data_IF_375617958648
#
_entry.id   IF_375617958648
#
_cell.length_a   1.000
_cell.length_b   1.000
_cell.length_c   1.000
_cell.angle_alpha   90.00
_cell.angle_beta   90.00
_cell.angle_gamma   90.00
#
_symmetry.space_group_name_H-M   'P 1'
#
loop_
_entity.id
_entity.type
_entity.pdbx_description
1 polymer ?
#
# COMPACT_ATOMS: atom_id res chain seq x y z
N UNK A 1 -0.11 7.43 25.85
CA UNK A 1 0.03 7.03 24.43
C UNK A 1 0.69 5.68 23.95
N UNK A 2 -0.01 4.72 23.36
CA UNK A 2 1.30 3.42 23.76
C UNK A 2 1.62 4.09 21.78
N UNK A 3 2.81 3.17 21.98
CA UNK A 3 4.04 3.32 20.95
C UNK A 3 4.46 1.66 20.63
N UNK A 4 4.29 1.79 19.55
CA UNK A 4 4.73 0.35 18.97
C UNK A 4 6.03 0.44 17.74
N UNK A 5 7.32 0.03 18.19
CA UNK A 5 8.50 0.08 17.16
C UNK A 5 9.01 -1.35 16.74
N UNK A 6 9.11 -0.84 15.64
CA UNK A 6 9.67 -1.86 14.87
C UNK A 6 11.24 -1.77 15.09
N UNK A 7 11.86 -2.92 14.15
CA UNK A 7 13.30 -3.16 14.42
C UNK A 7 13.69 -2.50 13.16
N UNK A 8 13.88 -1.45 12.08
CA UNK A 8 13.73 -0.99 10.29
C UNK A 8 15.16 -2.21 9.79
N UNK A 9 15.06 -2.89 8.76
CA UNK A 9 16.08 -3.99 8.22
C UNK A 9 16.33 -5.13 8.93
N UNK A 10 15.23 -5.49 10.24
CA UNK A 10 14.86 -6.82 10.25
C UNK A 10 13.54 -7.53 9.69
N UNK A 11 13.33 -7.93 9.80
CA UNK A 11 12.14 -8.73 8.47
C UNK A 11 10.97 -8.89 9.75
N UNK A 12 9.67 -9.31 9.49
CA UNK A 12 8.57 -9.29 10.51
C UNK A 12 8.81 -11.02 11.00
N UNK A 13 9.08 -11.80 9.95
CA UNK A 13 9.29 -12.61 10.33
C UNK A 13 10.42 -13.33 12.26
N UNK A 14 11.14 -11.72 12.13
CA UNK A 14 11.90 -12.20 13.14
C UNK A 14 11.00 -11.25 14.63
N UNK A 15 10.35 -11.09 14.08
CA UNK A 15 9.60 -9.58 14.97
C UNK A 15 7.79 -9.98 15.07
N UNK A 16 7.71 -11.38 14.74
CA UNK A 16 6.31 -11.73 14.79
C UNK A 16 5.29 -11.07 15.83
N UNK A 17 5.61 -11.19 16.56
CA UNK A 17 4.54 -10.09 17.68
C UNK A 17 4.50 -9.02 17.68
N UNK A 18 4.77 -8.58 16.42
CA UNK A 18 4.31 -6.69 16.18
C UNK A 18 3.17 -7.02 15.36
N UNK A 19 3.02 -8.15 14.72
CA UNK A 19 2.57 -7.88 13.02
C UNK A 19 1.84 -9.13 12.23
N UNK A 20 1.19 -9.07 11.44
CA UNK A 20 1.30 -10.14 10.06
C UNK A 20 1.37 -9.33 8.84
N UNK A 21 1.25 -11.01 8.37
CA UNK A 21 1.28 -10.81 6.76
C UNK A 21 0.45 -11.02 5.77
N UNK A 22 -1.41 -11.47 6.53
CA UNK A 22 -2.18 -12.06 5.94
C UNK A 22 -3.10 -12.07 6.48
N UNK A 23 -4.74 -11.74 6.12
CA UNK A 23 -5.76 -11.25 6.69
C UNK A 23 -6.47 -12.70 6.59
N UNK A 24 -6.61 -12.85 7.87
CA UNK A 24 -7.49 -13.87 8.54
C UNK A 24 -8.35 -13.48 9.70
N UNK A 25 -9.55 -13.68 10.26
CA UNK A 25 -10.40 -13.50 11.20
C UNK A 25 -9.79 -13.36 12.72
N UNK A 26 -9.16 -14.85 12.87
CA UNK A 26 -8.59 -15.35 13.99
C UNK A 26 -7.20 -14.75 14.47
N UNK A 27 -6.66 -13.78 13.54
CA UNK A 27 -4.90 -13.18 14.37
C UNK A 27 -5.54 -12.89 15.83
N UNK A 28 -4.63 -13.37 16.85
CA UNK A 28 -4.84 -12.39 17.82
C UNK A 28 -4.27 -11.00 17.88
N UNK A 29 -4.86 -10.65 18.79
CA UNK A 29 -4.54 -8.61 19.04
C UNK A 29 -3.14 -8.37 19.69
N UNK A 30 -3.15 -7.56 19.22
CA UNK A 30 -1.78 -6.95 19.45
C UNK A 30 -1.85 -6.06 20.66
N UNK A 31 -3.00 -5.44 20.63
CA UNK A 31 -3.04 -4.49 22.15
C UNK A 31 -4.47 -4.08 21.96
N UNK A 32 -4.73 -3.28 23.04
CA UNK A 32 -5.88 -3.11 23.50
C UNK A 32 -6.19 -1.56 23.04
N UNK A 33 -7.08 -0.94 22.23
CA UNK A 33 -7.24 0.68 22.62
C UNK A 33 -9.07 1.14 22.44
N UNK A 34 -8.95 2.29 23.21
CA UNK A 34 -10.54 2.70 23.22
C UNK A 34 -10.73 3.38 22.61
N UNK A 35 -11.69 3.77 22.26
CA UNK A 35 -12.60 4.76 21.09
C UNK A 35 -12.00 6.37 22.13
N UNK A 36 -11.37 7.25 21.34
CA UNK A 36 -10.55 8.61 21.87
C UNK A 36 -8.97 8.28 22.08
N UNK A 37 -8.73 7.60 22.21
CA UNK A 37 -7.00 7.29 22.38
C UNK A 37 -6.83 7.12 21.27
N UNK A 38 -5.25 8.05 21.73
CA UNK A 38 -4.11 8.10 20.13
C UNK A 38 -2.78 7.12 20.52
N UNK A 39 -2.59 6.27 19.36
CA UNK A 39 -1.26 5.23 19.59
C UNK A 39 -0.45 5.75 18.46
N UNK A 40 0.96 5.53 18.94
CA UNK A 40 1.91 5.54 17.49
C UNK A 40 2.06 3.98 16.96
N UNK A 41 2.14 4.01 15.87
CA UNK A 41 2.18 2.69 14.77
C UNK A 41 3.47 2.99 14.03
N UNK A 42 4.51 2.33 14.35
CA UNK A 42 5.38 2.07 13.86
C UNK A 42 5.31 1.03 12.33
N UNK A 43 5.88 1.22 11.09
CA UNK A 43 5.78 0.14 9.95
C UNK A 43 7.14 -0.11 9.01
N UNK A 44 7.74 -1.46 9.01
CA UNK A 44 7.97 -2.20 7.99
C UNK A 44 7.96 -1.28 6.59
N UNK A 45 8.88 -0.88 5.91
CA UNK A 45 9.10 -1.12 4.53
C UNK A 45 8.41 -2.36 3.61
N UNK A 46 7.18 -2.23 2.85
CA UNK A 46 6.77 -3.25 2.36
C UNK A 46 7.17 -4.55 1.58
N UNK A 47 8.11 -4.27 1.01
CA UNK A 47 9.27 -5.34 0.91
C UNK A 47 10.25 -6.19 2.12
N UNK A 48 10.21 -5.80 3.64
CA UNK A 48 10.34 -6.41 4.61
C UNK A 48 11.38 -6.21 4.58
N UNK A 49 12.52 -4.95 4.55
CA UNK A 49 13.77 -4.72 4.10
C UNK A 49 14.48 -5.60 3.49
N UNK A 50 14.27 -5.73 2.47
CA UNK A 50 14.96 -6.91 1.51
C UNK A 50 15.49 -5.41 0.19
N UNK A 51 15.18 -4.39 0.17
CA UNK A 51 15.84 -3.53 -0.81
C UNK A 51 16.68 -2.85 -0.21
N UNK A 52 17.84 -3.00 -0.62
CA UNK A 52 18.87 -2.25 0.06
C UNK A 52 19.24 -0.65 -0.95
N UNK A 53 20.17 -0.08 0.45
CA UNK A 53 20.92 1.73 -0.47
C UNK A 53 22.18 1.04 -0.99
N UNK A 54 21.94 0.38 -2.96
CA UNK A 54 23.05 0.19 -3.13
C UNK A 54 22.68 0.93 -4.73
N UNK A 55 23.59 0.57 -5.56
CA UNK A 55 23.05 1.32 -7.02
C UNK A 55 22.92 -0.31 -7.75
N UNK A 56 22.44 -1.57 -7.55
CA UNK A 56 22.12 -2.59 -7.95
C UNK A 56 20.92 -2.80 -8.04
N UNK A 57 20.56 -3.10 -8.99
CA UNK A 57 18.72 -3.66 -9.34
C UNK A 57 18.41 -4.96 -8.86
N UNK A 58 19.28 -6.17 -8.57
CA UNK A 58 19.59 -7.96 -7.92
C UNK A 58 18.09 -7.45 -6.94
N UNK A 59 18.27 -6.81 -6.34
CA UNK A 59 17.21 -6.56 -5.32
C UNK A 59 15.91 -6.35 -5.22
N UNK A 60 15.83 -5.27 -6.12
CA UNK A 60 14.56 -5.64 -7.02
C UNK A 60 14.10 -6.66 -8.05
N UNK A 61 14.84 -7.60 -8.30
CA UNK A 61 14.74 -8.60 -9.23
C UNK A 61 14.00 -10.14 -8.61
N UNK A 62 15.56 -10.16 -7.06
CA UNK A 62 15.39 -11.70 -6.81
C UNK A 62 14.37 -11.32 -5.61
N UNK A 63 13.34 -10.00 -5.19
CA UNK A 63 12.62 -10.22 -4.13
C UNK A 63 11.95 -11.09 -4.50
N UNK A 64 11.81 -11.77 -3.00
CA UNK A 64 10.40 -12.78 -2.11
C UNK A 64 8.93 -11.63 -1.82
N UNK A 65 8.25 -11.86 -3.13
CA UNK A 65 7.22 -10.87 -3.22
C UNK A 65 6.02 -11.72 -2.06
N UNK A 66 6.12 -12.80 -1.48
CA UNK A 66 5.47 -13.52 -1.12
C UNK A 66 5.46 -12.94 0.85
N UNK A 67 6.36 -12.45 1.03
CA UNK A 67 6.67 -11.81 2.13
C UNK A 67 5.82 -10.74 2.79
N UNK A 68 5.60 -9.63 1.59
CA UNK A 68 4.75 -8.21 1.71
C UNK A 68 3.29 -8.65 2.18
N UNK A 69 2.28 -8.28 2.73
CA UNK A 69 2.98 -6.78 3.35
C UNK A 69 2.84 -6.78 4.94
N UNK A 70 4.45 -6.33 5.68
CA UNK A 70 4.45 -6.62 7.15
C UNK A 70 3.45 -5.67 7.70
N UNK A 71 2.58 -5.84 8.32
CA UNK A 71 1.33 -5.17 8.99
C UNK A 71 1.72 -4.86 10.53
N UNK A 72 1.82 -4.06 10.98
CA UNK A 72 1.83 -3.49 12.83
C UNK A 72 0.44 -3.79 13.21
N UNK A 73 0.31 -4.67 13.93
CA UNK A 73 -1.27 -5.04 14.23
C UNK A 73 -1.34 -6.42 15.03
N UNK A 74 -3.06 -6.80 14.47
CA UNK A 74 -4.12 -5.97 14.79
C UNK A 74 -4.45 -5.03 16.23
N UNK A 75 -4.92 -4.40 16.16
CA UNK A 75 -5.55 -3.43 17.59
C UNK A 75 -7.45 -3.64 17.81
N UNK A 76 -7.19 -4.14 18.41
CA UNK A 76 -8.66 -4.53 19.42
C UNK A 76 -9.08 -3.14 19.63
N UNK A 77 -10.07 -2.69 19.04
CA UNK A 77 -11.09 -1.10 19.47
C UNK A 77 -12.13 -1.44 20.32
N UNK A 78 -12.21 -1.00 21.46
CA UNK A 78 -13.37 -1.01 22.54
C UNK A 78 -14.20 -1.06 22.23
N UNK A 79 -15.23 -1.71 22.48
CA UNK A 79 -16.69 -1.32 21.98
C UNK A 79 -17.61 -1.86 20.60
N UNK A 80 -16.37 -1.72 19.88
CA UNK A 80 -16.47 -2.51 18.27
C UNK A 80 -17.20 -3.77 18.27
N UNK A 81 -18.08 -3.66 17.24
CA UNK A 81 -18.88 -5.02 17.21
C UNK A 81 -19.45 -4.81 15.24
N UNK A 82 -19.33 -5.77 14.84
CA UNK A 82 -19.78 -5.70 13.10
C UNK A 82 -20.46 -5.06 12.55
N UNK A 83 -20.65 -4.26 12.03
CA UNK A 83 -21.75 -3.21 11.39
C UNK A 83 -21.31 -1.94 11.69
N UNK A 84 -20.47 -1.83 12.20
CA UNK A 84 -20.15 -0.63 12.81
C UNK A 84 -19.14 0.24 11.94
N UNK A 85 -18.91 1.52 12.26
CA UNK A 85 -17.65 1.89 11.16
C UNK A 85 -16.65 2.40 12.23
N UNK A 86 -15.38 1.96 12.04
CA UNK A 86 -14.00 2.40 13.30
C UNK A 86 -13.98 3.72 12.22
N UNK A 87 -13.76 4.69 12.80
CA UNK A 87 -13.38 6.10 12.67
C UNK A 87 -11.45 6.07 13.11
N UNK A 88 -10.81 6.45 11.74
CA UNK A 88 -9.25 6.52 12.35
C UNK A 88 -8.87 8.08 11.95
N UNK A 89 -8.20 8.89 12.52
CA UNK A 89 -7.71 10.02 12.21
C UNK A 89 -6.29 9.64 12.20
N UNK A 90 -5.77 9.96 10.92
CA UNK A 90 -4.17 10.18 10.41
C UNK A 90 -3.81 11.65 11.07
N UNK A 91 -3.25 11.21 12.56
CA UNK A 91 -2.35 12.85 12.98
C UNK A 91 -1.20 13.18 12.27
N UNK A 92 -0.36 12.89 11.82
CA UNK A 92 0.83 12.37 11.53
C UNK A 92 1.79 11.31 11.09
N UNK A 93 2.33 11.23 10.19
CA UNK A 93 3.02 10.34 9.00
C UNK A 93 4.61 10.47 8.90
N UNK A 94 5.93 9.72 9.53
CA UNK A 94 7.03 10.63 9.28
C UNK A 94 7.86 9.07 9.18
N UNK A 95 8.54 9.66 8.18
CA UNK A 95 10.00 8.54 8.08
C UNK A 95 10.31 8.13 9.57
N UNK A 96 10.85 6.81 9.47
CA UNK A 96 11.84 6.60 10.68
C UNK A 96 13.23 6.41 10.37
N UNK A 97 13.74 6.39 9.14
CA UNK A 97 14.77 5.67 8.26
C UNK A 97 15.13 7.11 7.32
N UNK A 98 16.04 7.94 6.95
CA UNK A 98 16.56 8.89 5.64
C UNK A 98 16.11 8.46 4.81
N UNK A 99 15.76 7.43 4.23
CA UNK A 99 15.84 6.72 3.45
C UNK A 99 14.80 5.79 2.74
N UNK A 100 14.08 6.32 1.28
CA UNK A 100 13.16 5.67 0.70
C UNK A 100 13.92 5.34 -0.31
N UNK A 101 13.05 4.16 -1.21
CA UNK A 101 13.09 3.61 -2.81
C UNK A 101 11.36 3.72 -3.22
N UNK A 102 12.05 3.48 -4.55
CA UNK A 102 10.88 2.78 -5.74
C UNK A 102 11.38 2.07 -6.68
N UNK A 103 10.74 1.16 -7.32
CA UNK A 103 11.42 0.28 -8.24
C UNK A 103 10.26 0.09 -9.47
N UNK A 104 11.19 -0.22 -10.30
CA UNK A 104 10.24 -1.16 -11.80
C UNK A 104 9.99 -2.84 -11.08
N UNK A 105 9.39 -3.42 -10.96
CA UNK A 105 9.72 -5.55 -11.19
C UNK A 105 9.63 -5.82 -12.02
N UNK A 106 10.96 -6.34 -12.42
CA UNK A 106 10.86 -7.36 -13.42
C UNK A 106 9.49 -8.16 -13.99
N UNK A 107 9.28 -7.97 -15.41
CA UNK A 107 7.79 -8.60 -15.60
C UNK A 107 7.80 -10.27 -15.15
N UNK A 108 8.90 -10.80 -15.20
CA UNK A 108 9.11 -12.17 -14.64
C UNK A 108 8.62 -12.45 -13.06
N UNK A 109 9.09 -11.40 -11.93
CA UNK A 109 9.15 -11.65 -11.11
C UNK A 109 8.07 -10.10 -10.50
N UNK A 110 6.95 -9.88 -10.66
CA UNK A 110 5.97 -9.01 -10.35
C UNK A 110 5.21 -8.37 -11.24
N UNK A 111 5.99 -7.69 -11.90
CA UNK A 111 5.42 -6.83 -13.59
C UNK A 111 5.43 -5.19 -12.66
N UNK A 112 4.11 -4.88 -13.45
CA UNK A 112 3.67 -3.75 -13.05
C UNK A 112 2.87 -3.31 -14.35
N UNK A 113 2.38 -1.46 -14.17
CA UNK A 113 1.25 -1.52 -15.38
C UNK A 113 1.92 -1.61 -16.99
N UNK A 114 2.92 -0.70 -17.01
CA UNK A 114 4.22 -1.05 -18.11
C UNK A 114 4.75 -1.71 -17.96
N UNK A 115 4.72 -2.88 -17.98
CA UNK A 115 5.85 -4.16 -17.97
C UNK A 115 6.12 -4.73 -19.08
N UNK A 116 5.19 -4.43 -20.03
CA UNK A 116 5.74 -4.71 -21.46
C UNK A 116 5.99 -4.14 -21.69
N UNK A 117 6.57 -2.72 -22.05
CA UNK A 117 7.51 -1.38 -22.17
C UNK A 117 8.58 -1.57 -21.31
N UNK A 118 8.61 -1.98 -19.87
CA UNK A 118 10.06 -1.80 -19.31
C UNK A 118 9.68 -3.27 -18.66
N UNK A 119 10.00 -4.19 -19.27
CA UNK A 119 10.63 -5.50 -18.56
C UNK A 119 11.53 -5.84 -17.73
N UNK A 120 12.51 -4.98 -17.65
CA UNK A 120 13.90 -5.03 -16.83
C UNK A 120 13.37 -4.16 -15.62
N UNK A 121 14.17 -4.69 -14.49
CA UNK A 121 14.33 -4.00 -13.18
C UNK A 121 14.67 -3.34 -13.35
N UNK A 122 14.32 -1.88 -12.04
CA UNK A 122 14.66 -0.58 -12.20
C UNK A 122 14.72 -0.50 -10.73
N UNK A 123 15.71 0.61 -9.83
CA UNK A 123 15.61 0.96 -8.70
C UNK A 123 16.14 2.66 -8.88
N UNK A 124 15.32 3.35 -7.68
CA UNK A 124 15.52 4.54 -6.62
C UNK A 124 15.79 4.72 -5.76
N UNK A 125 17.11 5.08 -4.83
CA UNK A 125 16.78 5.50 -3.69
C UNK A 125 16.38 6.64 -3.49
N UNK A 126 15.90 7.20 -2.93
CA UNK A 126 15.57 8.70 -2.51
C UNK A 126 15.95 8.88 -0.57
N UNK A 127 16.37 10.12 -0.66
CA UNK A 127 17.19 10.54 0.14
C UNK A 127 15.79 12.01 0.80
N UNK A 128 15.29 11.07 2.26
CA UNK A 128 14.39 11.70 2.53
C UNK A 128 14.66 12.92 3.89
N UNK A 129 14.96 14.00 3.55
CA UNK A 129 15.17 15.27 4.38
C UNK A 129 13.73 16.06 4.47
N UNK A 130 13.44 16.09 5.93
CA UNK A 130 12.28 17.34 5.92
C UNK A 130 10.90 16.98 5.25
N UNK A 131 10.84 17.87 4.70
CA UNK A 131 9.57 17.70 3.80
C UNK A 131 9.52 17.45 2.14
N UNK A 132 10.97 17.01 2.07
CA UNK A 132 11.56 16.76 0.48
C UNK A 132 12.28 15.26 0.45
N UNK A 133 11.93 14.73 -0.59
CA UNK A 133 13.13 13.87 -1.05
C UNK A 133 13.12 13.83 -2.40
N UNK A 134 14.01 13.46 -2.73
CA UNK A 134 15.72 13.38 -3.57
C UNK A 134 16.32 12.01 -4.25
N UNK A 135 16.06 11.84 -5.60
CA UNK A 135 17.02 10.48 -6.18
C UNK A 135 18.71 10.87 -6.38
N UNK A 136 19.29 10.13 -5.86
CA UNK A 136 20.20 10.05 -7.01
C UNK A 136 20.44 9.93 -8.30
N UNK A 137 19.55 9.15 -8.49
CA UNK A 137 18.99 7.99 -10.03
C UNK A 137 18.08 8.86 -10.57
N UNK A 138 17.92 10.02 -9.99
CA UNK A 138 16.54 10.49 -10.53
C UNK A 138 17.15 12.20 -10.34
N UNK A 139 18.18 12.87 -11.37
CA UNK A 139 18.47 13.98 -11.20
C UNK A 139 17.42 15.21 -11.42
N UNK A 140 17.53 16.34 -10.58
CA UNK A 140 16.54 17.65 -11.21
C UNK A 140 15.72 17.54 -10.64
N UNK A 141 15.21 16.36 -9.61
CA UNK A 141 13.48 16.29 -8.98
C UNK A 141 13.95 16.19 -7.58
N UNK A 142 12.91 17.31 -6.96
CA UNK A 142 12.50 17.17 -5.72
C UNK A 142 10.98 17.34 -5.19
N UNK A 143 10.79 16.86 -4.36
CA UNK A 143 9.38 15.78 -4.13
C UNK A 143 9.07 16.32 -2.91
N UNK A 144 7.77 17.24 -2.71
CA UNK A 144 7.41 17.83 -1.33
C UNK A 144 6.34 16.05 -1.61
N UNK A 145 6.67 15.35 -0.10
CA UNK A 145 6.06 14.55 0.65
C UNK A 145 4.29 14.37 0.69
N UNK A 146 3.62 13.75 0.21
CA UNK A 146 2.60 13.49 0.48
C UNK A 146 2.13 12.46 1.18
N UNK A 147 2.69 12.24 2.56
CA UNK A 147 2.88 10.69 3.14
C UNK A 147 1.83 10.43 3.46
N UNK A 148 1.48 9.14 3.11
CA UNK A 148 0.55 8.46 3.56
C UNK A 148 0.57 6.87 3.61
N UNK A 149 -0.01 6.29 3.95
CA UNK A 149 -0.40 4.34 4.22
C UNK A 149 -1.01 3.92 3.22
N UNK A 150 -0.19 3.01 2.18
CA UNK A 150 -0.71 2.47 1.24
C UNK A 150 -1.50 1.33 1.84
N UNK A 151 -1.43 0.98 2.80
CA UNK A 151 -1.89 -0.31 3.52
C UNK A 151 -3.00 -0.20 4.91
N UNK A 152 -4.30 0.38 5.01
CA UNK A 152 -4.61 0.37 6.10
C UNK A 152 -6.60 -0.97 6.06
N UNK A 153 -6.25 -1.37 7.18
CA UNK A 153 -7.76 -2.22 7.39
C UNK A 153 -8.20 -2.92 8.15
N UNK A 154 -9.03 -3.27 8.23
CA UNK A 154 -10.23 -4.19 9.51
C UNK A 154 -9.54 -5.53 9.41
N UNK A 155 -9.59 -6.29 10.46
CA UNK A 155 -10.00 -7.79 9.77
C UNK A 155 -11.38 -8.63 9.31
N UNK A 156 -11.35 -9.15 8.35
CA UNK A 156 -12.33 -9.64 7.66
C UNK A 156 -13.40 -10.23 8.52
N UNK A 157 -14.49 -11.02 8.22
CA UNK A 157 -14.94 -12.27 8.84
C UNK A 157 -14.89 -12.96 8.52
N UNK A 158 -14.98 -14.39 8.73
CA UNK A 158 -14.49 -15.81 8.15
C UNK A 158 -14.99 -15.75 6.77
N UNK A 159 -16.97 -15.05 6.58
CA UNK A 159 -17.40 -15.32 5.45
C UNK A 159 -16.97 -14.29 4.56
N UNK A 160 -16.43 -13.30 4.82
CA UNK A 160 -15.49 -12.39 3.53
C UNK A 160 -14.62 -12.81 2.98
N UNK A 161 -14.12 -13.44 3.70
CA UNK A 161 -12.13 -14.24 3.95
C UNK A 161 -12.82 -15.26 2.36
N UNK A 162 -13.95 -16.13 3.19
CA UNK A 162 -14.46 -16.79 2.00
C UNK A 162 -14.31 -16.63 0.70
N UNK A 163 -15.12 -15.49 0.52
CA UNK A 163 -15.60 -15.17 -0.63
C UNK A 163 -14.51 -14.48 -1.53
N UNK A 164 -13.42 -13.58 -0.85
CA UNK A 164 -12.20 -13.17 -1.50
C UNK A 164 -11.50 -14.36 -2.00
N UNK A 165 -11.30 -15.75 -1.35
CA UNK A 165 -10.71 -16.93 -1.82
C UNK A 165 -11.38 -17.56 -3.12
N UNK A 166 -12.73 -17.35 -2.75
CA UNK A 166 -13.47 -17.67 -3.84
C UNK A 166 -13.57 -17.52 -5.05
N UNK A 167 -13.04 -16.13 -5.04
CA UNK A 167 -13.46 -15.42 -6.51
C UNK A 167 -12.38 -14.81 -6.89
N UNK A 168 -10.97 -15.31 -5.77
CA UNK A 168 -9.44 -14.95 -6.65
C UNK A 168 -9.17 -15.88 -7.28
N UNK A 169 -9.69 -17.34 -6.63
CA UNK A 169 -8.84 -18.62 -6.75
C UNK A 169 -8.89 -18.97 -8.85
N UNK A 170 -10.12 -18.60 -9.77
CA UNK A 170 -9.99 -18.90 -10.76
C UNK A 170 -8.89 -18.06 -11.61
N UNK A 171 -8.43 -16.57 -10.67
CA UNK A 171 -7.95 -15.54 -11.30
C UNK A 171 -6.50 -16.34 -11.11
N UNK A 172 -6.14 -16.77 -9.72
CA UNK A 172 -4.60 -17.34 -9.52
C UNK A 172 -4.72 -18.55 -10.48
N UNK A 173 -5.03 -19.12 -10.92
CA UNK A 173 -4.92 -20.20 -12.14
C UNK A 173 -4.37 -19.81 -13.28
N UNK A 174 -5.17 -18.38 -13.53
CA UNK A 174 -4.29 -17.55 -14.80
C UNK A 174 -2.77 -16.99 -13.97
N UNK A 175 -2.49 -16.69 -13.39
CA UNK A 175 -1.48 -15.84 -12.85
C UNK A 175 -1.72 -14.44 -12.36
N UNK A 176 -3.13 -14.08 -12.44
CA UNK A 176 -3.97 -12.56 -12.12
C UNK A 176 -4.39 -12.43 -11.15
N UNK A 177 -4.21 -13.25 -9.76
CA UNK A 177 -4.28 -13.33 -8.43
C UNK A 177 -2.95 -14.04 -7.32
N UNK A 178 -2.98 -13.41 -6.44
CA UNK A 178 -2.11 -14.30 -5.47
C UNK A 178 -2.76 -14.91 -4.50
N UNK A 179 -2.90 -16.31 -4.38
CA UNK A 179 -3.58 -17.41 -3.24
C UNK A 179 -3.28 -16.98 -2.15
N UNK A 180 -3.64 -17.84 -0.79
CA UNK A 180 -3.20 -18.03 0.34
C UNK A 180 -1.86 -18.92 -0.06
N UNK A 181 -0.91 -18.53 0.70
CA UNK A 181 0.48 -19.10 0.42
C UNK A 181 1.16 -18.78 2.22
N UNK A 182 1.23 -20.37 3.08
CA UNK A 182 1.93 -19.93 3.76
C UNK A 182 3.17 -20.66 3.97
N UNK A 183 4.16 -19.96 3.23
CA UNK A 183 5.62 -20.43 3.20
C UNK A 183 6.23 -19.25 3.66
N UNK A 184 5.30 -18.03 3.91
CA UNK A 184 6.32 -16.80 4.23
C UNK A 184 5.09 -15.83 5.14
N UNK A 185 3.83 -16.36 5.65
CA UNK A 185 2.83 -16.28 6.26
C UNK A 185 3.49 -16.14 7.56
N UNK A 186 3.34 -15.21 7.71
CA UNK A 186 3.16 -14.48 9.94
C UNK A 186 2.21 -14.06 9.88
N UNK A 187 1.61 -14.93 10.97
CA UNK A 187 0.64 -14.73 12.01
C UNK A 187 0.64 -14.93 13.28
N UNK A 188 0.65 -13.44 13.68
CA UNK A 188 1.42 -12.53 15.19
C UNK A 188 0.41 -13.63 16.01
N UNK A 189 1.70 -14.53 16.67
CA UNK A 189 0.98 -15.35 18.35
C UNK A 189 0.23 -16.72 17.83
N UNK A 190 0.04 -16.56 16.90
CA UNK A 190 -0.48 -18.46 16.38
C UNK A 190 0.58 -19.36 15.85
N UNK A 191 0.64 -20.42 16.42
CA UNK A 191 1.01 -21.60 16.15
C UNK A 191 0.70 -22.91 15.71
N UNK A 192 1.49 -24.01 15.64
CA UNK A 192 1.33 -25.29 15.97
C UNK A 192 -0.14 -25.43 14.51
N UNK A 193 -1.13 -26.57 14.70
CA UNK A 193 -2.27 -26.74 13.85
C UNK A 193 -2.91 -26.04 13.50
N UNK A 194 -3.14 -24.87 14.56
CA UNK A 194 -4.14 -23.32 14.34
C UNK A 194 -3.22 -22.86 13.31
N UNK A 195 -2.00 -22.25 12.77
CA UNK A 195 -1.05 -21.71 12.19
C UNK A 195 -1.19 -22.66 10.99
N UNK A 196 -1.07 -24.25 11.10
CA UNK A 196 -0.84 -24.79 9.67
C UNK A 196 -2.59 -24.03 8.96
N UNK A 197 -3.62 -24.62 10.21
CA UNK A 197 -5.13 -24.07 8.88
C UNK A 197 -5.09 -22.92 8.60
N UNK A 198 -4.67 -22.00 9.53
CA UNK A 198 -5.29 -20.45 9.04
C UNK A 198 -3.99 -19.73 7.60
N UNK A 199 -2.75 -20.27 7.64
CA UNK A 199 -1.94 -20.27 6.35
C UNK A 199 -1.97 -20.33 5.67
N UNK A 200 -3.21 -21.85 5.55
CA UNK A 200 -3.74 -22.27 3.99
C UNK A 200 -4.21 -21.48 3.76
N UNK A 201 -5.45 -20.75 4.52
CA UNK A 201 -6.59 -20.21 3.77
C UNK A 201 -6.73 -18.65 4.18
N UNK A 202 -5.22 -18.20 4.97
CA UNK A 202 -4.89 -16.87 4.85
C UNK A 202 -5.16 -15.89 3.76
N UNK A 203 -5.91 -14.51 2.99
CA UNK A 203 -5.98 -13.97 2.03
C UNK A 203 -4.43 -13.21 2.23
N UNK A 204 -3.73 -13.14 1.08
CA UNK A 204 -2.84 -12.08 0.56
C UNK A 204 -3.09 -10.75 0.79
N UNK A 205 -2.09 -9.88 1.67
CA UNK A 205 -2.37 -8.46 1.53
C UNK A 205 -2.36 -7.56 -0.01
N UNK A 206 -2.09 -8.52 -0.47
CA UNK A 206 -1.93 -7.53 -2.01
C UNK A 206 -2.47 -6.62 -2.58
N UNK A 207 -4.03 -7.07 -2.96
CA UNK A 207 -5.41 -5.91 -3.11
C UNK A 207 -6.10 -5.42 -2.42
N UNK A 208 -6.64 -4.49 -3.12
CA UNK A 208 -7.78 -3.88 -2.33
C UNK A 208 -9.06 -4.67 -2.09
N UNK A 209 -9.79 -4.70 -0.99
CA UNK A 209 -10.65 -5.28 -0.77
C UNK A 209 -11.95 -4.31 -0.39
N UNK A 210 -13.01 -4.80 -0.16
CA UNK A 210 -14.18 -4.22 0.56
C UNK A 210 -14.03 -3.64 1.99
N UNK A 211 -12.56 -4.41 2.75
CA UNK A 211 -12.34 -3.75 4.13
C UNK A 211 -11.22 -2.35 4.12
N UNK A 212 -11.12 -1.88 2.92
CA UNK A 212 -9.63 -1.11 2.26
C UNK A 212 -8.34 -2.19 2.06
N UNK A 213 -7.29 -2.33 3.29
CA UNK A 213 -6.23 -2.99 2.44
C UNK A 213 -5.07 -2.43 1.84
N UNK A 214 -4.76 -2.68 1.14
CA UNK A 214 -3.71 -2.18 -0.23
C UNK A 214 -4.41 -1.40 -1.00
N UNK A 215 -4.66 0.10 -0.99
CA UNK A 215 -5.36 0.65 -1.54
C UNK A 215 -4.54 1.81 -2.07
N UNK A 216 -3.70 1.77 -1.80
CA UNK A 216 -2.91 2.80 -2.64
C UNK A 216 -3.15 4.30 -3.16
N UNK A 217 -4.02 4.97 -1.89
CA UNK A 217 -4.72 6.16 -2.50
C UNK A 217 -3.72 7.41 -1.91
N UNK A 218 -2.86 8.02 -2.58
CA UNK A 218 -2.42 8.77 -2.22
C UNK A 218 -2.73 10.31 -1.86
N UNK A 219 -3.93 10.50 -1.29
CA UNK A 219 -4.88 11.49 -0.79
C UNK A 219 -5.16 10.59 0.79
N UNK A 220 -4.83 9.64 0.80
CA UNK A 220 -4.82 9.00 1.91
C UNK A 220 -3.80 10.02 3.06
N UNK A 221 -3.20 10.91 3.02
CA UNK A 221 -2.45 11.20 3.44
C UNK A 221 -2.38 11.77 5.13
N UNK A 222 -1.19 12.51 5.41
CA UNK A 222 -1.15 13.03 7.06
C UNK A 222 -2.58 14.23 7.07
N UNK A 223 -3.23 14.00 8.62
CA UNK A 223 -4.07 14.81 8.06
C UNK A 223 -5.90 14.40 8.00
N UNK A 224 -5.67 13.09 7.34
CA UNK A 224 -7.02 12.31 6.48
C UNK A 224 -8.04 11.75 8.44
N UNK A 225 -9.24 12.01 7.69
CA UNK A 225 -10.22 11.02 8.70
C UNK A 225 -10.54 10.28 7.63
N UNK A 226 -10.12 8.66 8.05
CA UNK A 226 -11.23 7.62 7.31
C UNK A 226 -11.73 6.89 8.06
N UNK A 227 -13.06 6.23 7.33
CA UNK A 227 -13.67 5.40 8.08
C UNK A 227 -14.11 4.19 7.59
N UNK A 228 -13.93 3.44 8.15
CA UNK A 228 -13.48 1.69 7.84
C UNK A 228 -14.47 0.56 8.41
N UNK A 229 -15.37 -0.20 7.74
CA UNK A 229 -16.04 -1.01 7.92
C UNK A 229 -15.81 -1.84 8.77
N UNK A 230 -16.62 -2.39 10.15
CA UNK A 230 -15.90 -3.31 11.12
C UNK A 230 -16.93 -4.82 10.97
N UNK A 231 -15.79 -6.18 10.74
CA UNK A 231 -16.46 -7.27 10.32
C UNK A 231 -16.56 -8.29 11.68
N UNK A 232 -15.02 -7.99 12.98
CA UNK A 232 -15.38 -8.95 13.54
C UNK A 232 -15.33 -7.57 15.07
N UNK A 233 -15.59 -8.71 15.84
CA UNK A 233 -15.28 -7.87 17.16
C UNK A 233 -13.78 -7.17 17.52
N UNK A 234 -13.84 -6.08 17.67
CA UNK A 234 -12.74 -5.20 18.15
C UNK A 234 -12.01 -4.63 17.08
N UNK A 235 -12.88 -4.80 15.97
CA UNK A 235 -12.30 -4.71 14.50
C UNK A 235 -11.36 -5.15 13.87
N UNK A 236 -9.85 -4.78 14.37
CA UNK A 236 -8.93 -5.64 14.41
C UNK A 236 -8.37 -4.72 13.17
N UNK A 237 -7.84 -3.50 13.89
CA UNK A 237 -6.96 -2.41 12.99
C UNK A 237 -5.55 -2.72 12.43
N UNK A 238 -5.34 -2.91 11.39
CA UNK A 238 -3.71 -2.85 11.08
C UNK A 238 -3.17 -2.34 9.89
N UNK A 239 -1.79 -1.60 10.10
CA UNK A 239 -1.60 -0.57 8.67
C UNK A 239 -0.03 -1.36 9.08
N UNK A 240 0.75 -0.55 7.16
CA UNK A 240 1.94 -0.97 6.79
C UNK A 240 1.91 -0.03 5.63
N UNK A 241 3.01 0.04 5.06
CA UNK A 241 3.01 -0.08 3.42
C UNK A 241 2.83 1.66 3.59
N UNK A 242 4.04 2.44 4.15
CA UNK A 242 4.20 3.41 4.46
C UNK A 242 4.85 4.31 3.12
N UNK A 243 4.14 5.24 2.58
CA UNK A 243 4.93 6.28 1.41
C UNK A 243 4.89 7.07 1.38
N UNK A 244 5.91 7.86 0.87
CA UNK A 244 6.43 9.31 1.74
C UNK A 244 5.85 10.21 0.15
N UNK A 245 5.47 9.87 -0.97
CA UNK A 245 5.32 10.46 -1.56
C UNK A 245 4.19 9.02 -3.12
N UNK A 246 3.34 9.28 -3.66
CA UNK A 246 3.26 8.51 -4.50
C UNK A 246 2.42 8.97 -5.83
N UNK A 247 2.31 8.37 -6.78
CA UNK A 247 1.87 9.38 -7.78
C UNK A 247 0.42 8.00 -7.98
N UNK A 248 -0.90 8.72 -8.66
CA UNK A 248 -1.91 8.35 -8.74
C UNK A 248 -1.72 6.94 -9.96
N UNK A 249 -2.58 5.73 -9.26
CA UNK A 249 -2.50 3.98 -10.21
C UNK A 249 -0.96 3.78 -9.74
N UNK A 250 -0.29 3.90 -8.81
CA UNK A 250 1.05 3.78 -8.49
C UNK A 250 2.04 2.65 -9.94
N UNK A 251 1.84 3.27 -11.10
CA UNK A 251 1.72 2.47 -11.99
C UNK A 251 3.21 1.47 -11.96
N UNK A 252 4.07 1.65 -11.03
CA UNK A 252 5.63 1.08 -11.42
C UNK A 252 5.20 -0.18 -10.71
N UNK A 253 4.33 -0.18 -9.74
CA UNK A 253 3.70 -1.61 -8.35
C UNK A 253 4.66 -1.65 -7.23
N UNK A 254 6.50 -1.51 -7.78
CA UNK A 254 7.38 -1.34 -6.51
C UNK A 254 7.24 0.21 -6.41
N UNK A 255 6.27 0.83 -6.00
CA UNK A 255 5.56 1.75 -6.14
C UNK A 255 5.62 3.10 -4.96
N UNK A 256 5.29 4.15 -4.97
CA UNK A 256 5.13 5.28 -4.63
C UNK A 256 6.67 5.41 -4.36
N UNK A 257 7.39 6.17 -3.07
CA UNK A 257 8.85 6.24 -2.36
C UNK A 257 8.42 5.72 -1.20
N UNK A 258 8.57 4.30 -1.12
CA UNK A 258 8.44 3.27 0.09
C UNK A 258 9.37 3.71 1.26
N UNK A 259 9.06 3.68 2.54
CA UNK A 259 9.58 3.45 3.31
C UNK A 259 9.22 2.63 4.79
N UNK A 260 10.21 2.86 5.97
CA UNK A 260 9.90 2.70 6.83
C UNK A 260 9.45 3.81 7.86
N UNK A 261 7.99 3.85 8.79
CA UNK A 261 7.82 5.27 9.51
C UNK A 261 7.11 4.69 10.39
N UNK A 262 6.65 6.00 11.19
CA UNK A 262 6.22 5.95 11.82
C UNK A 262 4.50 6.87 11.62
N UNK A 263 3.57 6.04 12.00
CA UNK A 263 1.73 7.02 12.18
C UNK A 263 1.22 7.00 13.34
N UNK A 264 1.52 8.20 13.44
CA UNK A 264 0.40 8.74 15.24
C UNK A 264 -0.98 9.01 14.43
N UNK A 265 -1.97 7.93 15.40
CA UNK A 265 -3.16 7.95 15.07
C UNK A 265 -4.35 8.06 15.90
N UNK A 266 -5.18 8.08 15.78
CA UNK A 266 -6.56 8.31 17.34
C UNK A 266 -7.64 7.36 16.28
N UNK A 267 -8.50 6.67 17.69
CA UNK A 267 -9.45 5.96 17.04
C UNK A 267 -11.00 6.63 17.60
N UNK A 268 -11.89 6.55 17.01
CA UNK A 268 -13.41 6.73 17.09
C UNK A 268 -14.26 5.17 17.41
N UNK A 269 -15.64 5.41 17.02
CA UNK A 269 -16.98 4.02 16.57
C UNK A 269 -17.57 5.07 16.16
N UNK A 270 -18.63 4.93 14.79
CA UNK A 270 -20.28 5.09 14.68
C UNK A 270 -20.85 3.73 14.55
N UNK A 271 -21.37 3.77 16.18
CA UNK A 271 -22.30 2.50 16.50
C UNK A 271 -23.18 1.85 15.22
N UNK A 272 -23.22 0.86 14.86
CA UNK A 272 -24.19 0.68 13.43
C UNK A 272 -24.11 1.60 11.78
N UNK A 273 -23.05 2.32 12.16
CA UNK A 273 -22.32 3.19 10.49
C UNK A 273 -22.55 2.31 9.63
N UNK A 274 -22.60 1.29 9.38
CA UNK A 274 -22.43 0.57 7.65
C UNK A 274 -23.76 0.70 7.53
N UNK A 275 -24.85 0.11 8.24
CA UNK A 275 -26.25 0.24 7.96
C UNK A 275 -26.78 1.70 7.96
N UNK A 276 -26.44 2.65 8.90
CA UNK A 276 -26.81 4.09 9.07
C UNK A 276 -26.62 4.64 7.93
N UNK A 277 -25.17 4.70 6.98
CA UNK A 277 -24.98 5.03 5.63
C UNK A 277 -25.16 4.52 4.51
N UNK A 278 -25.40 3.40 4.44
CA UNK A 278 -25.31 2.04 3.19
C UNK A 278 -23.95 1.92 2.79
N UNK A 279 -22.78 1.92 3.71
CA UNK A 279 -21.41 1.57 3.55
C UNK A 279 -21.01 0.25 3.50
N UNK A 280 -20.45 -0.02 2.43
CA UNK A 280 -19.73 -1.59 2.08
C UNK A 280 -18.58 -1.61 1.65
N UNK A 281 -17.42 -0.13 1.69
CA UNK A 281 -16.25 0.22 1.35
C UNK A 281 -15.97 1.36 2.32
N UNK A 282 -14.62 1.79 2.62
CA UNK A 282 -13.86 2.33 3.38
C UNK A 282 -14.72 4.10 2.39
N UNK A 283 -14.75 4.82 3.44
CA UNK A 283 -15.24 6.35 3.11
C UNK A 283 -13.68 7.42 3.67
N UNK A 284 -13.31 8.34 3.20
CA UNK A 284 -12.74 9.53 4.04
C UNK A 284 -12.73 11.06 3.54
N UNK A 285 -12.69 11.69 4.25
CA UNK A 285 -11.88 12.94 4.16
C UNK A 285 -10.77 13.63 4.17
N UNK A 286 -10.24 13.75 2.89
CA UNK A 286 -8.73 14.08 2.79
C UNK A 286 -8.41 15.10 3.73
N UNK A 287 -6.76 14.90 3.61
CA UNK A 287 -5.98 15.78 4.58
C UNK A 287 -6.35 17.78 4.03
N UNK A 288 -6.35 18.41 5.24
CA UNK A 288 -6.37 19.81 4.54
C UNK A 288 -4.76 20.49 4.51
N UNK A 289 -3.88 19.46 4.87
CA UNK A 289 -2.50 19.96 4.36
C UNK A 289 -2.06 18.87 3.23
N UNK A 290 -1.79 19.77 2.28
CA UNK A 290 -0.89 18.59 0.71
C UNK A 290 -0.29 19.71 0.28
N UNK A 291 1.29 19.28 -0.30
CA UNK A 291 1.57 19.86 -1.16
C UNK A 291 1.21 20.67 -2.53
N UNK A 292 1.22 21.72 -3.06
CA UNK A 292 0.42 22.45 -3.72
C UNK A 292 1.35 22.92 -4.79
N UNK A 293 1.09 21.62 -5.93
CA UNK A 293 1.53 22.14 -6.94
C UNK A 293 0.14 22.46 -7.89
N UNK A 294 0.79 23.77 -8.71
CA UNK A 294 -0.29 24.28 -9.36
C UNK A 294 -0.42 24.11 -11.29
N UNK A 295 0.84 23.68 -11.39
CA UNK A 295 1.32 24.18 -12.79
C UNK A 295 1.60 22.37 -12.87
N UNK A 296 0.71 22.12 -14.03
CA UNK A 296 0.61 20.71 -14.49
C UNK A 296 0.41 20.80 -16.42
N UNK A 297 2.03 19.64 -16.58
CA UNK A 297 1.82 19.34 -17.99
C UNK A 297 0.57 18.14 -18.04
N UNK A 298 -0.64 18.38 -18.53
CA UNK A 298 -1.39 16.98 -18.56
C UNK A 298 -1.29 16.60 -20.17
N UNK A 299 -1.15 15.15 -20.02
CA UNK A 299 -1.10 14.27 -21.29
C UNK A 299 -2.21 13.54 -21.08
N UNK A 300 -2.85 13.42 -22.53
CA UNK A 300 -3.92 12.87 -22.71
C UNK A 300 -3.94 11.02 -23.22
N UNK A 301 -4.61 10.23 -23.16
CA UNK A 301 -4.24 9.06 -23.36
C UNK A 301 -6.27 8.09 -24.00
N UNK A 302 -6.22 7.18 -24.90
CA UNK A 302 -7.78 6.87 -25.39
C UNK A 302 -7.66 5.68 -25.39
N UNK A 303 -8.20 5.09 -25.84
CA UNK A 303 -8.73 3.93 -25.61
C UNK A 303 -8.19 3.09 -26.55
N UNK A 304 -7.01 3.21 -26.98
CA UNK A 304 -6.51 2.48 -28.14
C UNK A 304 -5.12 2.09 -28.17
N UNK A 305 -4.10 1.08 -28.31
CA UNK A 305 -3.28 0.52 -28.31
C UNK A 305 -2.91 -0.75 -29.57
N UNK A 306 -1.47 0.11 -30.26
CA UNK A 306 -1.38 -0.90 -31.33
C UNK A 306 -2.44 -1.18 -32.09
N UNK A 307 -3.22 -0.14 -32.54
CA UNK A 307 -3.62 -0.43 -33.99
C UNK A 307 -5.07 -0.92 -33.51
N UNK A 308 -5.20 -1.66 -31.87
CA UNK A 308 -6.63 -1.88 -31.71
C UNK A 308 -7.59 -0.98 -30.81
N UNK A 309 -8.28 -1.06 -31.03
CA UNK A 309 -9.47 -0.10 -30.43
C UNK A 309 -10.21 -1.34 -29.14
N UNK A 310 -10.00 -0.13 -28.00
CA UNK A 310 -10.99 -0.63 -26.85
C UNK A 310 -12.15 -0.07 -26.24
N UNK A 311 -13.10 -0.60 -25.63
CA UNK A 311 -14.45 0.26 -25.78
C UNK A 311 -14.37 0.21 -24.29
N UNK A 312 -14.93 2.07 -23.63
CA UNK A 312 -14.65 2.50 -22.31
C UNK A 312 -13.63 1.86 -21.76
N UNK A 313 -12.40 1.34 -22.49
CA UNK A 313 -11.33 1.19 -21.34
C UNK A 313 -10.58 2.00 -20.63
N UNK A 314 -10.34 2.39 -19.53
CA UNK A 314 -10.13 3.88 -18.71
C UNK A 314 -8.38 3.22 -18.50
N UNK A 315 -8.68 1.41 -18.52
CA UNK A 315 -6.98 1.33 -18.07
C UNK A 315 -6.10 1.00 -19.39
N UNK A 316 -6.30 0.85 -20.56
CA UNK A 316 -5.66 1.33 -21.75
C UNK A 316 -5.47 2.88 -21.81
N UNK A 317 -6.72 3.79 -21.62
CA UNK A 317 -6.49 5.26 -21.57
C UNK A 317 -5.23 5.87 -21.10
N UNK A 318 -5.40 5.64 -19.96
CA UNK A 318 -4.25 5.87 -18.44
C UNK A 318 -2.87 5.10 -18.93
N UNK A 319 -2.75 3.91 -19.67
CA UNK A 319 -1.56 3.29 -20.02
C UNK A 319 -0.92 4.61 -20.84
N UNK A 320 -1.64 4.59 -22.07
CA UNK A 320 -1.54 5.68 -23.06
C UNK A 320 -1.18 7.25 -22.55
N UNK A 321 -1.77 7.39 -21.91
CA UNK A 321 -1.09 8.78 -20.94
C UNK A 321 0.07 8.67 -20.44
N UNK A 322 0.25 7.79 -19.69
CA UNK A 322 1.79 7.75 -19.25
C UNK A 322 2.74 7.79 -19.82
N UNK A 323 2.38 6.99 -21.18
CA UNK A 323 3.96 6.73 -22.16
C UNK A 323 4.34 7.62 -23.14
N UNK A 324 2.95 8.65 -23.16
CA UNK A 324 3.31 9.92 -23.63
C UNK A 324 3.96 10.80 -22.69
N UNK A 325 3.49 10.92 -21.49
CA UNK A 325 4.10 11.68 -20.32
C UNK A 325 5.61 10.79 -20.56
N UNK A 326 6.01 9.54 -20.49
CA UNK A 326 7.48 9.24 -20.61
C UNK A 326 8.26 9.75 -21.74
N UNK A 327 7.37 9.50 -22.79
CA UNK A 327 8.20 9.86 -24.04
C UNK A 327 8.43 11.62 -23.79
N UNK A 328 7.60 12.30 -23.53
CA UNK A 328 7.88 13.81 -23.63
C UNK A 328 9.34 13.96 -22.91
N UNK A 329 8.91 13.55 -21.31
CA UNK A 329 10.37 13.18 -20.54
C UNK A 329 11.14 12.82 -20.98
N UNK A 330 11.44 11.84 -21.74
CA UNK A 330 12.52 11.25 -22.57
C UNK A 330 13.62 12.68 -23.38
N UNK A 331 12.86 13.95 -24.16
CA UNK A 331 13.24 14.77 -24.27
C UNK A 331 14.18 15.65 -23.67
N UNK A 332 14.16 15.27 -22.45
CA UNK A 332 14.40 16.27 -21.68
C UNK A 332 15.91 15.57 -20.97
N UNK A 333 16.41 14.22 -21.44
CA UNK A 333 17.69 13.21 -21.16
C UNK A 333 17.54 12.33 -19.94
N UNK A 334 15.68 12.31 -19.71
CA UNK A 334 15.55 11.26 -18.78
C UNK A 334 15.56 10.04 -19.19
N UNK A 335 16.30 8.96 -19.00
CA UNK A 335 15.96 7.45 -19.25
C UNK A 335 14.42 7.06 -19.08
N UNK A 336 13.69 5.83 -19.84
CA UNK A 336 11.97 5.62 -19.26
C UNK A 336 12.01 4.97 -18.55
N UNK A 337 12.93 4.01 -17.77
CA UNK A 337 12.42 3.85 -16.28
C UNK A 337 12.79 5.62 -15.50
N UNK A 338 13.48 6.13 -15.28
CA UNK A 338 13.50 6.84 -14.54
C UNK A 338 12.87 7.73 -14.70
N UNK A 339 12.14 8.51 -15.82
CA UNK A 339 10.68 8.72 -16.17
C UNK A 339 9.38 7.95 -15.90
N UNK A 340 9.22 6.69 -15.88
CA UNK A 340 8.47 5.80 -15.45
C UNK A 340 8.71 5.85 -13.68
N UNK A 341 9.56 5.39 -12.82
CA UNK A 341 9.99 5.86 -11.83
C UNK A 341 9.27 7.53 -11.23
N UNK A 342 9.66 8.09 -11.90
CA UNK A 342 9.15 9.95 -11.80
C UNK A 342 7.78 9.55 -11.39
N UNK A 343 7.03 9.40 -12.61
CA UNK A 343 5.46 9.01 -12.07
C UNK A 343 4.72 8.29 -11.37
N UNK A 344 5.60 7.60 -10.68
CA UNK A 344 5.35 6.51 -9.58
C UNK A 344 5.68 7.27 -8.26
N UNK A 345 6.71 8.17 -8.48
CA UNK A 345 7.06 8.46 -7.15
C UNK A 345 6.34 9.66 -6.80
N UNK A 346 6.48 10.86 -7.91
CA UNK A 346 5.70 12.14 -7.54
C UNK A 346 4.42 11.97 -7.61
N UNK A 347 3.56 13.13 -7.12
CA UNK A 347 2.19 13.04 -6.96
C UNK A 347 1.38 13.42 -7.71
N UNK A 348 1.86 13.05 -9.16
CA UNK A 348 0.72 13.36 -10.55
C UNK A 348 -0.73 12.75 -10.03
N UNK A 349 -1.52 13.14 -11.08
CA UNK A 349 -3.15 13.05 -11.08
C UNK A 349 -3.17 12.20 -12.47
N UNK A 350 -4.11 11.74 -11.95
CA UNK A 350 -4.87 10.32 -12.92
C UNK A 350 -6.28 10.36 -13.08
N UNK A 351 -6.83 11.20 -14.06
CA UNK A 351 -8.33 11.97 -13.81
C UNK A 351 -9.06 11.04 -15.31
N UNK A 352 -10.18 10.13 -14.93
CA UNK A 352 -11.06 9.45 -15.77
C UNK A 352 -11.80 10.26 -16.35
N UNK A 353 -11.54 11.52 -17.43
CA UNK A 353 -11.95 12.26 -18.01
C UNK A 353 -13.49 11.55 -19.18
#
# INVERSE_FOLDING_TARGET
MQHFTIKPGVPLAEQPELGHNRWHPDIPFLSRVKPGEEIIIESLDFLDGQIHDNDDVADVRDVDLTRAHPLTGPFYIEGAEPGDLLVVDLLDINPITPLGFSGVFAKSNGGGFLADYFPEPAKAIWDLKGLYATSRHIPGVRIAGLTHPGLMGCLPSMDLLNEWNRREAPLAKLGLAKPPDPKTAVLRGVTGSAFDRMAAEAARTVPPREHGGNTDIKDLSSGTRIFFPVYVKGAGFSMGDLHFSQGDGEIGFCGAIEMDGATHVAFDLIKGGMAKYGLTAPIFLPSVVKPHYSKYITFEGISVENGKNYYLDATVAYRQACLKAIDYLTRFGYTGPQAYMLLTAAPVEGRIG
#
